data_IF_624907839209
#
_entry.id   IF_624907839209
#
_cell.length_a   1.000
_cell.length_b   1.000
_cell.length_c   1.000
_cell.angle_alpha   90.00
_cell.angle_beta   90.00
_cell.angle_gamma   90.00
#
_symmetry.space_group_name_H-M   'P 1'
#
loop_
_entity.id
_entity.type
_entity.pdbx_description
1 polymer ?
#
# COMPACT_ATOMS: atom_id res chain seq x y z
N UNK A 1 18.47 -29.14 7.22
CA UNK A 1 17.26 -29.61 7.34
C UNK A 1 17.03 -29.26 5.22
N UNK A 2 17.08 -30.35 4.61
CA UNK A 2 16.09 -30.24 3.02
C UNK A 2 14.73 -29.67 2.95
N UNK A 3 14.98 -27.88 2.78
CA UNK A 3 13.59 -27.18 2.98
C UNK A 3 12.62 -27.66 1.98
N UNK A 4 11.57 -27.91 2.50
CA UNK A 4 10.43 -26.98 1.44
C UNK A 4 10.37 -25.87 0.35
N UNK A 5 9.79 -26.92 -0.60
CA UNK A 5 9.80 -25.33 -1.18
C UNK A 5 8.69 -24.33 -0.94
N UNK A 6 8.58 -23.17 -1.15
CA UNK A 6 7.39 -22.29 -0.78
C UNK A 6 6.67 -21.91 -2.40
N UNK A 7 5.59 -22.62 -2.14
CA UNK A 7 4.53 -22.27 -3.86
C UNK A 7 4.09 -20.96 -3.81
N UNK A 8 4.15 -19.97 -4.63
CA UNK A 8 3.42 -18.94 -4.51
C UNK A 8 2.69 -18.75 -5.78
N UNK A 9 1.38 -17.60 -5.55
CA UNK A 9 0.67 -17.89 -6.06
C UNK A 9 0.16 -16.11 -6.09
N UNK A 10 -0.63 -15.56 -7.34
CA UNK A 10 -1.44 -14.17 -7.63
C UNK A 10 -2.56 -14.31 -8.05
N UNK A 11 -3.50 -13.80 -7.07
CA UNK A 11 -4.84 -13.36 -7.43
C UNK A 11 -4.78 -11.91 -8.44
N UNK A 12 -5.39 -12.17 -9.60
CA UNK A 12 -5.65 -10.43 -9.70
C UNK A 12 -4.35 -10.26 -10.86
N UNK A 13 -4.82 -10.47 -12.26
CA UNK A 13 -3.54 -10.12 -13.54
C UNK A 13 -3.46 -8.35 -13.59
N UNK A 14 -4.01 -7.83 -13.03
CA UNK A 14 -4.01 -6.18 -13.14
C UNK A 14 -2.61 -5.85 -13.12
N UNK A 15 -2.49 -4.47 -13.14
CA UNK A 15 -1.34 -3.50 -12.99
C UNK A 15 -0.72 -3.68 -11.53
N UNK A 16 -1.09 -4.12 -10.27
CA UNK A 16 -1.01 -4.33 -9.16
C UNK A 16 -0.71 -5.62 -8.76
N UNK A 17 -1.41 -6.97 -9.48
CA UNK A 17 -0.93 -8.01 -9.31
C UNK A 17 0.44 -8.41 -10.75
N UNK A 18 0.56 -7.54 -11.44
CA UNK A 18 1.85 -7.85 -11.95
C UNK A 18 3.28 -7.31 -11.00
N UNK A 19 2.85 -6.13 -10.41
CA UNK A 19 3.94 -6.10 -9.83
C UNK A 19 4.05 -6.60 -8.64
N UNK A 20 3.34 -7.72 -8.25
CA UNK A 20 3.33 -8.70 -7.12
C UNK A 20 3.62 -9.94 -7.84
N UNK A 21 3.50 -9.90 -8.97
CA UNK A 21 4.25 -11.26 -9.53
C UNK A 21 5.58 -11.06 -10.01
N UNK A 22 6.04 -9.73 -10.20
CA UNK A 22 7.96 -9.26 -10.88
C UNK A 22 8.31 -9.45 -9.12
N UNK A 23 7.60 -8.75 -8.25
CA UNK A 23 8.28 -8.74 -6.81
C UNK A 23 8.21 -10.12 -6.55
N UNK A 24 7.31 -11.58 -6.40
CA UNK A 24 7.66 -12.58 -5.77
C UNK A 24 9.00 -13.05 -6.72
N UNK A 25 9.33 -12.75 -8.05
CA UNK A 25 9.49 -13.23 -9.43
C UNK A 25 11.39 -13.02 -8.83
N UNK A 26 11.50 -11.78 -8.33
CA UNK A 26 12.88 -10.97 -7.84
C UNK A 26 13.40 -11.08 -6.14
N UNK A 27 11.95 -11.43 -5.32
CA UNK A 27 12.71 -11.30 -3.94
C UNK A 27 13.62 -12.92 -3.66
N UNK A 28 13.62 -14.12 -3.57
CA UNK A 28 14.47 -14.78 -3.73
C UNK A 28 16.20 -14.37 -4.32
N UNK A 29 15.92 -13.38 -5.03
CA UNK A 29 17.58 -12.87 -5.21
C UNK A 29 18.09 -11.91 -4.37
N UNK A 30 17.27 -11.72 -3.42
CA UNK A 30 17.73 -10.70 -2.26
C UNK A 30 18.21 -11.16 -1.31
N UNK A 31 19.70 -10.84 -0.83
CA UNK A 31 20.57 -11.68 0.48
C UNK A 31 21.07 -12.86 0.11
N UNK A 32 21.78 -13.39 0.79
CA UNK A 32 23.28 -14.30 0.11
C UNK A 32 22.57 -15.56 1.26
N UNK A 33 21.39 -15.35 2.10
CA UNK A 33 20.69 -16.59 2.69
C UNK A 33 19.68 -16.45 3.02
N UNK A 34 19.05 -17.45 3.15
CA UNK A 34 17.82 -18.25 3.97
C UNK A 34 16.26 -18.38 3.24
N UNK A 35 16.12 -17.83 2.30
CA UNK A 35 14.26 -18.15 1.69
C UNK A 35 15.17 -19.96 1.71
N UNK A 36 13.73 -20.76 1.76
CA UNK A 36 13.64 -21.49 1.12
C UNK A 36 13.39 -21.80 -0.68
N UNK A 37 13.18 -22.63 -1.01
CA UNK A 37 13.19 -22.54 -2.70
C UNK A 37 12.19 -21.86 -2.85
N UNK A 38 12.13 -20.74 -3.87
CA UNK A 38 10.17 -20.07 -4.21
C UNK A 38 10.06 -20.63 -5.84
N UNK A 39 8.90 -21.48 -5.55
CA UNK A 39 8.52 -21.74 -6.62
C UNK A 39 7.38 -20.42 -7.18
N UNK A 40 7.69 -20.09 -8.31
CA UNK A 40 6.29 -19.33 -9.21
C UNK A 40 5.21 -20.34 -9.87
N UNK A 41 4.80 -20.50 -8.49
CA UNK A 41 3.12 -21.72 -9.36
C UNK A 41 2.31 -21.27 -10.17
N UNK A 42 1.22 -20.10 -9.42
CA UNK A 42 0.18 -19.72 -10.87
C UNK A 42 -0.26 -18.28 -10.69
N UNK A 43 -0.90 -17.58 -11.28
CA UNK A 43 -1.67 -16.34 -11.76
C UNK A 43 -3.16 -17.56 -11.64
N UNK A 44 -4.34 -16.87 -11.21
CA UNK A 44 -5.40 -16.46 -11.68
C UNK A 44 -6.28 -15.54 -11.60
N UNK A 45 -6.56 -15.21 -12.71
CA UNK A 45 -7.46 -14.22 -13.16
C UNK A 45 -9.27 -14.43 -13.97
N UNK A 46 -10.24 -13.76 -13.58
CA UNK A 46 -11.42 -14.05 -14.54
C UNK A 46 -11.17 -14.04 -15.79
N UNK A 47 -10.49 -12.86 -15.87
CA UNK A 47 -10.17 -12.89 -17.69
C UNK A 47 -8.79 -13.92 -17.50
N UNK A 48 -8.76 -14.96 -18.42
CA UNK A 48 -7.99 -15.83 -18.62
C UNK A 48 -6.57 -15.43 -19.90
N UNK A 49 -7.30 -14.38 -20.54
CA UNK A 49 -6.15 -14.34 -20.93
C UNK A 49 -5.24 -13.27 -20.84
N UNK A 50 -5.30 -12.21 -19.20
CA UNK A 50 -4.65 -11.37 -18.66
C UNK A 50 -3.93 -12.48 -17.82
N UNK A 51 -4.62 -13.72 -16.99
CA UNK A 51 -3.83 -14.54 -15.86
C UNK A 51 -2.19 -15.21 -17.40
N UNK A 52 -3.24 -15.27 -18.46
CA UNK A 52 -1.91 -16.35 -19.04
C UNK A 52 -0.80 -15.61 -19.56
N UNK A 53 -1.25 -13.94 -19.82
CA UNK A 53 -0.36 -13.31 -20.47
C UNK A 53 0.91 -13.39 -18.73
N UNK A 54 0.21 -12.87 -17.85
CA UNK A 54 1.57 -12.65 -17.13
C UNK A 54 1.60 -13.86 -16.19
N UNK A 55 1.37 -15.00 -16.28
CA UNK A 55 1.81 -16.17 -16.14
C UNK A 55 3.40 -16.13 -16.91
N UNK A 56 3.05 -16.69 -18.54
CA UNK A 56 4.08 -16.38 -19.14
C UNK A 56 5.00 -15.48 -19.31
N UNK A 57 4.89 -14.06 -18.81
CA UNK A 57 5.61 -12.89 -18.65
C UNK A 57 6.68 -12.73 -17.36
N UNK A 58 6.06 -13.48 -16.80
CA UNK A 58 6.85 -13.41 -15.12
C UNK A 58 7.21 -14.80 -14.65
N UNK A 59 6.60 -15.75 -15.66
CA UNK A 59 7.34 -17.23 -15.10
C UNK A 59 6.47 -18.29 -14.41
N UNK A 60 5.88 -17.97 -14.23
CA UNK A 60 4.74 -18.74 -13.46
C UNK A 60 4.25 -20.10 -14.25
N UNK A 61 4.40 -21.47 -13.62
CA UNK A 61 3.95 -22.71 -14.31
C UNK A 61 2.77 -22.72 -15.08
N UNK A 62 1.72 -22.03 -14.21
CA UNK A 62 0.23 -22.11 -15.03
C UNK A 62 -0.66 -20.66 -14.69
N UNK A 63 -1.74 -20.31 -15.65
CA UNK A 63 -2.57 -19.81 -15.35
C UNK A 63 -4.09 -20.53 -15.09
N UNK A 64 -4.82 -19.89 -13.76
CA UNK A 64 -6.03 -20.58 -13.34
C UNK A 64 -7.16 -18.84 -14.00
N UNK A 65 -8.33 -19.87 -14.11
CA UNK A 65 -9.31 -18.41 -13.93
C UNK A 65 -10.54 -18.32 -12.83
N UNK A 66 -9.85 -19.33 -12.23
CA UNK A 66 -10.83 -19.35 -10.57
C UNK A 66 -9.67 -19.49 -9.35
N UNK A 67 -10.11 -18.32 -8.32
CA UNK A 67 -8.62 -18.47 -7.52
C UNK A 67 -8.93 -19.82 -6.37
N UNK A 68 -10.33 -20.52 -6.72
CA UNK A 68 -10.63 -21.79 -5.97
C UNK A 68 -9.63 -22.68 -6.07
N UNK A 69 -9.53 -22.61 -7.61
CA UNK A 69 -8.16 -23.58 -8.02
C UNK A 69 -6.77 -23.51 -7.13
N UNK A 70 -6.35 -22.21 -6.62
CA UNK A 70 -5.40 -21.81 -5.81
C UNK A 70 -5.56 -22.32 -4.48
N UNK A 71 -6.71 -22.35 -3.40
CA UNK A 71 -7.04 -23.01 -2.53
C UNK A 71 -6.73 -24.68 -2.41
N UNK A 72 -7.21 -25.39 -3.51
CA UNK A 72 -7.34 -26.60 -3.69
C UNK A 72 -6.11 -26.94 -3.95
N UNK A 73 -5.05 -26.59 -4.32
CA UNK A 73 -3.61 -26.70 -5.10
C UNK A 73 -2.72 -27.06 -3.82
N UNK A 74 -2.28 -28.31 -4.06
CA UNK A 74 -1.22 -28.94 -2.29
C UNK A 74 0.16 -28.15 -2.60
N UNK A 75 0.43 -27.21 -3.95
CA UNK A 75 2.12 -26.92 -4.18
C UNK A 75 2.07 -25.78 -4.39
N UNK A 76 0.81 -24.78 -3.57
CA UNK A 76 0.85 -23.61 -3.41
C UNK A 76 0.88 -23.07 -1.48
N UNK A 77 1.54 -22.26 -1.12
CA UNK A 77 1.49 -22.04 0.48
C UNK A 77 1.26 -20.91 0.61
N UNK A 78 1.55 -19.92 -0.24
CA UNK A 78 1.73 -18.28 0.02
C UNK A 78 0.54 -18.23 -1.71
N UNK A 79 -0.50 -17.16 -0.56
CA UNK A 79 -1.10 -16.44 -2.40
C UNK A 79 -1.30 -14.60 -2.03
N UNK A 80 -1.26 -13.76 -2.64
CA UNK A 80 -1.37 -12.58 -2.92
C UNK A 80 -2.91 -12.44 -3.30
N UNK A 81 -3.46 -11.54 -2.76
CA UNK A 81 -4.94 -11.11 -3.12
C UNK A 81 -4.85 -9.63 -3.56
N UNK A 82 -4.97 -9.43 -5.02
CA UNK A 82 -4.81 -8.26 -5.83
C UNK A 82 -5.88 -8.09 -6.40
N UNK A 83 -7.56 -8.15 -6.18
CA UNK A 83 -8.17 -7.70 -6.94
C UNK A 83 -9.55 -6.64 -6.40
N UNK A 84 -10.02 -6.09 -6.50
CA UNK A 84 -11.36 -5.45 -5.97
C UNK A 84 -11.79 -5.63 -4.76
N UNK A 85 -11.49 -4.72 -4.13
CA UNK A 85 -11.65 -4.66 -2.63
C UNK A 85 -13.07 -5.59 -1.97
N UNK A 86 -14.07 -5.19 -2.95
CA UNK A 86 -15.50 -5.89 -2.18
C UNK A 86 -15.01 -7.47 -2.36
N UNK A 87 -14.57 -8.35 -3.18
CA UNK A 87 -13.88 -9.40 -3.33
C UNK A 87 -12.91 -9.73 -2.41
N UNK A 88 -12.33 -8.98 -1.57
CA UNK A 88 -11.33 -9.31 -0.26
C UNK A 88 -11.87 -10.39 0.08
N UNK A 89 -12.61 -10.24 0.84
CA UNK A 89 -13.03 -10.95 2.16
C UNK A 89 -13.18 -12.94 1.72
N UNK A 90 -13.88 -12.90 0.70
CA UNK A 90 -14.67 -14.06 -0.06
C UNK A 90 -13.33 -14.87 -0.21
N UNK A 91 -12.12 -14.06 -0.72
CA UNK A 91 -11.42 -14.56 -1.06
C UNK A 91 -10.15 -15.00 -0.37
N UNK A 92 -9.77 -13.99 0.84
CA UNK A 92 -8.94 -14.16 1.59
C UNK A 92 -9.26 -15.55 2.80
N UNK A 93 -10.76 -15.10 2.98
CA UNK A 93 -11.06 -16.38 4.18
C UNK A 93 -11.29 -17.66 3.87
N UNK A 94 -11.59 -17.78 2.25
CA UNK A 94 -11.40 -19.35 1.43
C UNK A 94 -9.74 -19.75 1.82
N UNK A 95 -8.75 -19.06 1.19
CA UNK A 95 -7.83 -19.09 1.01
C UNK A 95 -7.07 -19.25 2.20
N UNK A 96 -7.31 -18.94 3.38
CA UNK A 96 -6.79 -19.16 5.21
C UNK A 96 -7.64 -20.52 5.31
N UNK A 97 -8.80 -20.38 5.10
CA UNK A 97 -9.69 -21.77 5.43
C UNK A 97 -8.76 -22.66 4.66
N UNK A 98 -7.98 -22.93 3.56
CA UNK A 98 -7.37 -24.00 2.83
C UNK A 98 -6.28 -24.08 3.07
N UNK A 99 -5.96 -23.34 4.07
CA UNK A 99 -4.07 -23.39 5.23
C UNK A 99 -3.69 -22.67 4.07
N UNK A 100 -3.87 -21.53 3.40
CA UNK A 100 -2.80 -20.78 2.86
C UNK A 100 -2.02 -19.65 3.53
N UNK A 101 -0.91 -19.19 3.34
CA UNK A 101 -0.94 -17.46 3.65
C UNK A 101 -1.16 -16.67 2.74
N UNK A 102 -1.75 -15.59 3.09
CA UNK A 102 -1.73 -14.57 2.21
C UNK A 102 -1.61 -13.09 2.40
N UNK A 103 -1.11 -12.68 1.39
CA UNK A 103 -1.14 -11.32 0.99
C UNK A 103 -2.05 -10.48 0.43
N UNK A 104 -2.82 -9.66 1.28
CA UNK A 104 -3.78 -8.96 0.64
C UNK A 104 -3.67 -7.49 0.29
N UNK A 105 -4.18 -6.95 -0.84
CA UNK A 105 -3.82 -5.73 -1.08
C UNK A 105 -4.78 -4.96 -0.55
N UNK A 106 -4.41 -3.22 -0.40
CA UNK A 106 -5.08 -2.41 0.38
C UNK A 106 -6.15 -1.81 -0.50
N UNK A 107 -6.95 -1.33 -0.39
CA UNK A 107 -7.38 -1.32 0.90
C UNK A 107 -8.50 -2.38 1.70
N UNK A 108 -7.60 -2.85 2.59
CA UNK A 108 -8.24 -4.58 2.96
C UNK A 108 -9.41 -5.08 2.86
N UNK A 109 -11.00 -4.18 3.10
CA UNK A 109 -11.97 -4.24 3.18
C UNK A 109 -12.58 -3.23 2.72
N UNK A 110 -13.74 -3.44 2.27
CA UNK A 110 -14.79 -2.10 2.13
C UNK A 110 -15.70 -1.66 3.03
N UNK A 111 -15.68 -1.84 3.71
CA UNK A 111 -16.03 -1.80 5.72
C UNK A 111 -15.16 -2.52 6.46
N UNK A 112 -15.70 -1.59 8.10
CA UNK A 112 -15.08 -2.31 8.94
C UNK A 112 -15.36 -3.91 9.39
N UNK A 113 -17.25 -4.43 9.32
CA UNK A 113 -17.13 -5.59 9.28
C UNK A 113 -16.33 -6.91 8.73
N UNK A 114 -16.24 -6.13 7.42
CA UNK A 114 -15.32 -6.88 6.18
C UNK A 114 -14.25 -7.28 7.07
N UNK A 115 -13.42 -6.02 7.46
CA UNK A 115 -12.42 -6.31 7.82
C UNK A 115 -12.19 -6.55 9.24
N UNK A 116 -13.05 -6.93 10.00
CA UNK A 116 -12.92 -7.93 11.49
C UNK A 116 -12.99 -9.23 11.17
N UNK A 117 -13.98 -9.70 10.06
CA UNK A 117 -14.02 -10.77 9.58
C UNK A 117 -12.99 -11.81 9.17
N UNK A 118 -12.31 -10.98 8.33
CA UNK A 118 -10.80 -11.36 7.81
C UNK A 118 -9.98 -11.34 8.60
N UNK A 119 -9.68 -10.13 10.07
CA UNK A 119 -8.49 -10.31 11.18
C UNK A 119 -9.32 -12.25 11.82
N UNK A 120 -10.65 -12.29 12.19
CA UNK A 120 -10.56 -13.46 12.41
C UNK A 120 -10.86 -14.26 12.13
N UNK A 121 -10.17 -14.46 10.74
CA UNK A 121 -10.37 -15.84 9.97
C UNK A 121 -8.50 -15.91 9.52
N UNK A 122 -7.96 -14.87 10.16
CA UNK A 122 -6.83 -15.18 9.95
C UNK A 122 -6.10 -15.42 11.28
N UNK A 123 -6.75 -15.21 11.86
CA UNK A 123 -6.22 -15.74 13.66
C UNK A 123 -6.60 -17.04 13.98
N UNK A 124 -7.88 -17.50 13.40
CA UNK A 124 -8.60 -18.87 13.45
C UNK A 124 -7.55 -19.88 12.60
N UNK A 125 -7.02 -19.22 11.53
CA UNK A 125 -6.34 -20.21 10.53
C UNK A 125 -4.85 -20.40 11.09
N UNK A 126 -3.84 -19.24 11.87
CA UNK A 126 -3.02 -20.12 12.26
C UNK A 126 -1.94 -19.88 11.00
N UNK A 127 -2.86 -18.83 10.26
CA UNK A 127 -1.41 -18.50 9.09
C UNK A 127 -1.24 -17.20 9.07
N UNK A 128 0.18 -16.56 8.08
CA UNK A 128 0.55 -15.64 8.40
C UNK A 128 -0.01 -14.68 7.14
N UNK A 129 -1.29 -13.46 7.67
CA UNK A 129 -1.46 -12.48 6.92
C UNK A 129 -1.61 -11.38 6.90
N UNK A 130 -1.19 -10.54 5.89
CA UNK A 130 -0.58 -9.18 5.66
C UNK A 130 -0.97 -8.84 4.63
N UNK A 131 -1.52 -7.00 4.99
CA UNK A 131 -1.61 -5.74 4.42
C UNK A 131 -0.41 -5.60 3.41
N UNK A 132 -0.77 -5.28 2.12
CA UNK A 132 0.02 -4.64 0.83
C UNK A 132 0.02 -3.28 1.03
N UNK A 133 0.93 -2.74 2.33
CA UNK A 133 1.28 -1.43 2.65
C UNK A 133 2.70 -1.21 1.58
N UNK A 134 2.82 -1.09 0.68
CA UNK A 134 4.15 -1.15 0.04
C UNK A 134 5.11 -0.16 0.78
N UNK A 135 4.52 1.29 1.02
CA UNK A 135 5.53 1.98 0.86
C UNK A 135 5.82 1.92 2.13
N UNK A 136 5.49 1.05 3.33
CA UNK A 136 6.75 0.95 4.60
C UNK A 136 7.32 0.44 4.13
N UNK A 137 8.00 -0.12 2.81
CA UNK A 137 9.05 -1.06 2.42
C UNK A 137 10.02 -0.21 1.43
N UNK A 138 9.79 1.45 1.66
CA UNK A 138 10.87 2.63 0.95
C UNK A 138 12.03 2.50 2.58
N UNK A 139 13.48 2.41 1.87
CA UNK A 139 14.49 2.45 2.93
C UNK A 139 14.34 3.47 3.35
N UNK A 140 13.89 4.98 2.67
CA UNK A 140 14.56 6.11 2.92
C UNK A 140 13.04 6.54 4.02
N UNK A 141 11.39 6.08 4.16
CA UNK A 141 10.70 6.31 4.75
C UNK A 141 11.20 5.42 6.42
N UNK A 142 11.41 4.02 6.06
CA UNK A 142 11.94 3.25 7.15
C UNK A 142 13.10 3.99 7.82
N UNK A 143 14.15 4.48 7.01
CA UNK A 143 14.87 5.58 7.82
C UNK A 143 14.78 6.59 8.77
N UNK A 144 13.78 7.47 8.18
CA UNK A 144 12.88 8.57 8.98
C UNK A 144 12.14 7.79 9.89
N UNK A 145 11.72 6.73 10.17
CA UNK A 145 10.85 6.30 11.15
C UNK A 145 11.61 5.92 12.44
N UNK A 146 12.99 5.30 11.60
CA UNK A 146 14.10 4.77 12.73
C UNK A 146 14.81 5.86 13.07
N UNK A 147 14.69 6.95 12.71
CA UNK A 147 15.13 8.10 13.55
C UNK A 147 14.16 9.18 14.47
N UNK A 148 12.75 8.99 14.51
CA UNK A 148 12.57 9.20 15.53
C UNK A 148 12.17 8.20 16.48
N UNK A 149 11.99 6.84 16.27
CA UNK A 149 12.09 5.44 16.63
C UNK A 149 13.18 5.93 17.81
N UNK A 150 14.40 6.11 17.56
CA UNK A 150 15.82 5.77 17.99
C UNK A 150 15.69 7.30 19.11
N UNK A 151 14.80 7.97 18.89
CA UNK A 151 14.71 9.18 19.97
C UNK A 151 16.07 10.59 19.28
N UNK A 152 16.33 9.92 18.33
CA UNK A 152 17.40 11.16 17.92
C UNK A 152 16.78 12.86 18.11
N UNK A 153 16.12 12.23 17.56
CA UNK A 153 15.38 14.16 16.88
C UNK A 153 14.11 14.22 18.06
N UNK A 154 13.60 13.35 19.03
CA UNK A 154 12.33 13.57 19.83
C UNK A 154 11.42 13.22 19.06
N UNK A 155 10.23 12.84 20.28
CA UNK A 155 8.90 12.29 19.45
C UNK A 155 8.07 13.78 18.19
N UNK A 156 7.67 12.80 17.02
CA UNK A 156 6.73 13.91 16.36
C UNK A 156 5.90 14.91 17.38
N UNK A 157 5.74 16.33 16.31
CA UNK A 157 4.43 17.23 17.44
C UNK A 157 4.29 17.62 15.87
N UNK A 158 4.50 17.77 14.87
CA UNK A 158 3.41 18.02 13.69
C UNK A 158 3.81 17.84 12.25
N UNK A 159 2.91 16.57 11.62
CA UNK A 159 3.04 15.85 11.01
C UNK A 159 1.91 16.53 9.11
N UNK A 160 3.07 16.54 8.17
CA UNK A 160 2.16 17.35 6.77
C UNK A 160 2.15 16.38 6.16
N UNK A 161 1.52 15.61 5.75
CA UNK A 161 1.21 15.06 4.24
C UNK A 161 0.53 14.70 3.42
N UNK A 162 1.15 14.77 2.11
CA UNK A 162 -0.11 14.13 0.86
C UNK A 162 0.09 13.14 -0.02
N UNK A 163 -0.99 12.51 -0.77
CA UNK A 163 -0.65 11.66 -2.16
C UNK A 163 -1.68 12.40 -3.35
N UNK A 164 -0.61 12.99 -4.19
CA UNK A 164 -1.11 13.25 -5.02
C UNK A 164 -1.06 12.53 -6.65
N UNK A 165 -2.25 12.41 -7.29
CA UNK A 165 -2.53 11.59 -8.29
C UNK A 165 -3.29 12.53 -9.46
N UNK A 166 -3.13 12.21 -11.02
CA UNK A 166 -4.17 13.17 -11.51
C UNK A 166 -4.25 12.32 -12.67
N UNK A 167 -5.08 10.64 -12.52
CA UNK A 167 -5.71 9.67 -13.43
C UNK A 167 -7.01 10.01 -13.49
N UNK A 168 -7.85 11.00 -12.47
CA UNK A 168 -8.85 11.18 -12.25
C UNK A 168 -9.04 12.73 -13.10
N UNK A 169 -8.47 13.57 -13.23
CA UNK A 169 -8.55 14.94 -14.12
C UNK A 169 -8.70 14.77 -15.50
N UNK A 170 -9.08 14.24 -16.06
CA UNK A 170 -9.50 14.58 -17.30
C UNK A 170 -10.88 13.76 -17.54
N UNK A 171 -11.82 14.70 -17.70
CA UNK A 171 -13.60 14.29 -17.67
C UNK A 171 -13.53 13.49 -18.50
N UNK A 172 -12.81 12.92 -19.88
CA UNK A 172 -13.00 12.04 -20.86
C UNK A 172 -12.69 10.89 -20.39
N UNK A 173 -12.03 10.44 -19.23
CA UNK A 173 -11.87 9.01 -18.69
C UNK A 173 -13.13 8.99 -18.39
N UNK A 174 -13.09 7.43 -19.33
CA UNK A 174 -14.16 6.47 -19.32
C UNK A 174 -14.73 5.97 -17.34
N UNK A 175 -16.28 6.19 -17.14
CA UNK A 175 -16.69 5.75 -16.08
C UNK A 175 -16.06 4.22 -15.75
N UNK A 176 -15.93 4.05 -14.49
CA UNK A 176 -15.29 2.72 -13.96
C UNK A 176 -15.89 2.41 -12.67
N UNK A 177 -15.23 1.18 -11.93
CA UNK A 177 -15.77 0.74 -10.33
C UNK A 177 -15.01 2.06 -9.54
N UNK A 178 -13.88 2.59 -9.76
CA UNK A 178 -13.42 3.39 -9.62
C UNK A 178 -14.21 4.78 -8.74
N UNK A 179 -15.18 5.15 -9.28
CA UNK A 179 -16.18 5.85 -9.27
C UNK A 179 -17.50 5.71 -8.95
N UNK A 180 -17.37 4.66 -8.03
CA UNK A 180 -18.68 4.04 -7.77
C UNK A 180 -18.95 3.92 -6.10
N UNK A 181 -19.40 3.77 -5.25
CA UNK A 181 -19.71 3.01 -4.15
C UNK A 181 -19.84 4.01 -2.97
N UNK A 182 -19.99 5.20 -3.40
CA UNK A 182 -20.17 6.16 -2.31
C UNK A 182 -19.43 7.07 -1.71
N UNK A 183 -19.43 7.87 -0.86
CA UNK A 183 -18.37 8.88 -0.35
C UNK A 183 -17.59 7.77 1.03
N UNK A 184 -16.45 8.37 0.48
CA UNK A 184 -15.13 7.50 1.16
C UNK A 184 -14.42 6.34 0.32
N UNK A 185 -15.08 5.98 -0.82
CA UNK A 185 -14.96 4.79 -1.82
C UNK A 185 -13.73 5.35 -2.62
N UNK A 186 -13.32 6.52 -3.13
CA UNK A 186 -12.92 7.21 -3.68
C UNK A 186 -11.29 7.72 -3.55
N UNK A 187 -10.80 8.73 -3.10
CA UNK A 187 -9.81 9.00 -3.51
C UNK A 187 -8.69 8.88 -1.85
N UNK A 188 -9.67 8.59 -0.81
CA UNK A 188 -9.60 8.06 0.38
C UNK A 188 -9.06 6.86 0.83
N UNK A 189 -9.77 6.10 -0.05
CA UNK A 189 -10.21 4.49 -0.21
C UNK A 189 -8.82 4.31 -1.14
N UNK A 190 -8.43 4.74 -2.08
CA UNK A 190 -7.51 4.65 -3.07
C UNK A 190 -6.25 4.85 -3.10
N UNK A 191 -6.22 6.07 -2.35
CA UNK A 191 -4.24 6.64 -2.56
C UNK A 191 -4.80 7.16 -0.79
N UNK A 192 -5.49 7.40 -0.16
CA UNK A 192 -6.02 8.24 1.21
C UNK A 192 -5.61 7.05 2.02
N UNK A 193 -5.54 5.80 1.61
CA UNK A 193 -5.35 4.76 2.99
C UNK A 193 -3.76 3.99 2.83
N UNK A 194 -3.45 4.49 2.14
CA UNK A 194 -1.59 4.65 1.91
C UNK A 194 -1.01 5.89 2.80
N UNK A 195 -1.69 6.92 2.63
CA UNK A 195 -1.18 8.07 3.53
C UNK A 195 -1.27 8.31 4.61
N UNK A 196 -2.66 7.44 4.73
CA UNK A 196 -2.79 7.18 6.56
C UNK A 196 -2.24 5.95 7.62
N UNK A 197 -1.60 5.11 6.29
CA UNK A 197 -0.86 4.16 6.81
C UNK A 197 0.73 4.47 7.47
N UNK A 198 1.31 5.71 6.13
CA UNK A 198 2.37 6.01 6.18
C UNK A 198 2.51 7.22 7.58
N UNK A 199 1.52 7.93 7.26
CA UNK A 199 1.54 8.61 8.96
C UNK A 199 1.15 8.48 10.14
N UNK A 200 0.93 6.87 10.12
CA UNK A 200 0.91 6.18 11.35
C UNK A 200 2.48 5.19 11.89
N UNK A 201 2.97 4.80 10.98
CA UNK A 201 4.40 4.15 10.74
C UNK A 201 5.34 5.17 10.75
N UNK A 202 5.06 6.92 10.71
CA UNK A 202 6.09 7.09 11.18
C UNK A 202 5.91 8.04 12.41
N UNK A 203 4.81 8.58 12.60
CA UNK A 203 4.49 9.11 14.13
C UNK A 203 3.61 8.30 14.66
N UNK A 204 3.36 6.88 14.64
CA UNK A 204 2.33 6.24 15.53
C UNK A 204 1.04 6.44 15.39
N UNK A 205 0.31 5.50 16.11
CA UNK A 205 -1.42 5.34 15.71
C UNK A 205 -2.17 6.79 15.84
N UNK A 206 -2.90 6.81 14.97
CA UNK A 206 -3.84 8.10 14.92
C UNK A 206 -5.11 7.86 15.87
N UNK A 207 -5.79 8.58 17.17
CA UNK A 207 -6.73 8.85 17.85
C UNK A 207 -7.71 9.26 17.26
N UNK A 208 -7.63 10.34 16.39
CA UNK A 208 -8.72 11.12 16.13
C UNK A 208 -8.69 11.54 14.97
N UNK A 209 -9.80 12.14 14.32
CA UNK A 209 -9.70 12.97 12.54
C UNK A 209 -10.94 14.05 12.67
N UNK A 210 -10.22 15.36 11.88
CA UNK A 210 -11.23 16.29 12.49
C UNK A 210 -11.07 16.78 10.74
N UNK A 211 -12.02 17.77 10.41
CA UNK A 211 -12.30 19.25 9.18
C UNK A 211 -11.97 17.58 7.95
N UNK A 212 -12.67 17.34 8.16
CA UNK A 212 -12.98 15.85 6.78
C UNK A 212 -13.70 16.70 5.76
N UNK A 213 -12.86 16.84 4.36
CA UNK A 213 -13.46 17.57 3.30
C UNK A 213 -13.97 16.05 2.20
N UNK A 214 -14.76 15.81 1.67
CA UNK A 214 -14.70 15.29 0.44
C UNK A 214 -15.37 15.33 -1.02
N UNK A 215 -14.95 16.35 -1.58
CA UNK A 215 -15.52 17.35 -2.94
C UNK A 215 -15.24 15.64 -3.57
N UNK A 216 -16.55 15.90 -4.50
CA UNK A 216 -16.51 15.83 -5.96
C UNK A 216 -16.32 16.75 -6.90
N UNK A 217 -15.22 16.43 -8.12
CA UNK A 217 -15.15 17.75 -8.70
C UNK A 217 -15.54 17.32 -10.12
N UNK A 218 -15.51 16.26 -10.81
CA UNK A 218 -15.93 15.56 -11.73
C UNK A 218 -17.21 15.05 -11.75
N UNK A 219 -18.65 15.55 -11.98
CA UNK A 219 -19.69 14.94 -11.34
C UNK A 219 -20.36 13.69 -12.37
N UNK A 220 -19.91 13.98 -13.54
CA UNK A 220 -20.11 12.63 -14.13
C UNK A 220 -19.26 12.20 -15.31
N UNK A 221 -18.87 10.87 -15.69
CA UNK A 221 -18.05 10.53 -16.63
C UNK A 221 -19.07 9.54 -17.74
N UNK A 222 -18.44 9.61 -18.86
CA UNK A 222 -19.11 8.89 -20.08
C UNK A 222 -18.79 7.43 -19.90
N UNK A 223 -19.72 6.59 -20.53
CA UNK A 223 -19.77 5.02 -20.25
C UNK A 223 -18.99 4.34 -21.21
N UNK A 224 -17.47 3.95 -20.93
CA UNK A 224 -17.05 3.11 -22.80
C UNK A 224 -17.88 2.32 -23.24
N UNK A 225 -17.77 2.52 -24.35
CA UNK A 225 -18.33 1.43 -25.72
C UNK A 225 -17.44 -0.06 -25.51
N UNK A 226 -16.15 -0.05 -24.42
CA UNK A 226 -15.74 -1.91 -24.56
C UNK A 226 -15.10 -1.76 -23.29
N UNK A 227 -14.92 -2.53 -22.68
CA UNK A 227 -13.96 -3.10 -21.40
C UNK A 227 -12.71 -1.71 -21.28
N UNK A 228 -13.16 -1.29 -20.26
CA UNK A 228 -11.91 0.09 -19.39
C UNK A 228 -10.87 -0.85 -19.01
N UNK A 229 -9.65 -0.66 -19.48
CA UNK A 229 -8.71 -1.34 -18.33
C UNK A 229 -7.76 -0.50 -17.73
N UNK A 230 -7.81 -0.34 -16.52
CA UNK A 230 -7.13 0.38 -15.38
C UNK A 230 -7.13 1.87 -15.62
N UNK A 231 -6.43 2.31 -16.26
CA UNK A 231 -6.65 4.42 -16.42
C UNK A 231 -6.54 4.27 -18.04
N UNK A 232 -6.22 3.16 -18.96
CA UNK A 232 -6.48 3.58 -20.56
C UNK A 232 -7.40 4.16 -20.72
N UNK A 233 -7.32 4.73 -22.12
CA UNK A 233 -8.43 5.95 -22.83
C UNK A 233 -9.29 4.53 -23.61
N UNK A 234 -10.43 4.97 -23.41
CA UNK A 234 -11.81 4.06 -23.69
C UNK A 234 -12.21 4.58 -24.92
N UNK A 235 -13.41 3.95 -25.97
CA UNK A 235 -14.09 4.68 -27.35
C UNK A 235 -15.33 4.95 -26.05
N UNK A 236 -15.58 5.89 -25.97
CA UNK A 236 -17.05 6.17 -25.25
C UNK A 236 -18.66 6.94 -25.75
N UNK A 237 -19.17 6.14 -25.33
CA UNK A 237 -20.58 6.63 -25.52
C UNK A 237 -20.80 7.91 -25.19
N UNK A 238 -22.46 8.36 -25.68
CA UNK A 238 -22.70 9.52 -25.31
C UNK A 238 -23.66 9.74 -23.96
N UNK A 239 -23.85 8.49 -23.45
CA UNK A 239 -24.21 7.99 -21.93
C UNK A 239 -23.07 8.17 -21.12
N UNK A 240 -23.87 9.65 -19.99
CA UNK A 240 -22.87 9.37 -19.13
C UNK A 240 -23.22 8.83 -17.87
N UNK A 241 -23.14 8.85 -16.12
CA UNK A 241 -23.37 8.23 -15.11
C UNK A 241 -22.69 9.00 -14.08
N UNK A 242 -23.47 9.09 -13.00
CA UNK A 242 -22.76 10.03 -12.06
C UNK A 242 -21.70 9.30 -11.25
N UNK A 243 -20.41 9.98 -10.86
CA UNK A 243 -19.26 9.63 -10.02
C UNK A 243 -20.29 9.99 -8.63
N UNK A 244 -19.67 8.54 -7.63
CA UNK A 244 -20.73 8.53 -6.70
C UNK A 244 -19.70 8.63 -5.38
N UNK A 245 -18.40 9.10 -5.96
CA UNK A 245 -17.46 8.98 -4.71
C UNK A 245 -16.64 10.38 -4.91
N UNK A 246 -15.48 10.58 -3.85
CA UNK A 246 -14.89 12.19 -3.76
C UNK A 246 -13.61 11.85 -4.66
N UNK A 247 -13.06 12.83 -5.27
CA UNK A 247 -12.34 13.12 -6.09
C UNK A 247 -10.96 13.70 -5.24
N UNK A 248 -11.16 14.06 -4.15
CA UNK A 248 -10.22 14.61 -3.28
C UNK A 248 -10.24 14.59 -1.00
N UNK A 249 -9.78 14.44 -0.57
CA UNK A 249 -9.46 14.51 1.01
C UNK A 249 -8.97 15.16 1.37
N UNK A 250 -9.19 15.92 2.37
CA UNK A 250 -8.18 16.55 3.06
C UNK A 250 -8.85 16.49 4.68
N UNK A 251 -8.14 16.11 5.87
CA UNK A 251 -8.31 16.40 6.91
C UNK A 251 -7.22 16.22 7.91
N UNK A 252 -7.69 16.46 9.71
CA UNK A 252 -6.68 17.22 10.14
C UNK A 252 -6.79 15.79 11.57
N UNK A 253 -5.64 14.84 11.49
CA UNK A 253 -5.64 13.74 12.78
C UNK A 253 -4.82 14.35 13.81
N UNK A 254 -5.04 13.48 14.94
CA UNK A 254 -4.07 13.57 15.76
C UNK A 254 -3.46 12.59 16.64
N UNK A 255 -2.56 11.70 16.96
CA UNK A 255 -2.06 10.96 17.12
C UNK A 255 -1.84 10.68 18.80
N UNK A 256 -1.62 9.33 19.10
CA UNK A 256 -1.04 8.98 19.90
C UNK A 256 -0.40 9.72 20.81
N UNK A 257 1.09 10.16 20.36
CA UNK A 257 2.13 11.00 20.66
C UNK A 257 1.72 12.16 21.17
N UNK A 258 0.21 12.77 20.78
CA UNK A 258 0.37 14.35 20.59
C UNK A 258 0.48 14.88 19.89
N UNK A 259 1.11 14.34 18.66
CA UNK A 259 1.09 15.25 17.35
C UNK A 259 0.01 15.79 16.72
N UNK A 260 0.06 16.76 16.09
CA UNK A 260 -1.11 16.63 14.98
C UNK A 260 -0.66 16.67 13.55
N UNK A 261 -1.57 16.13 12.38
CA UNK A 261 -1.27 15.91 11.33
C UNK A 261 -2.40 16.36 10.90
N UNK A 262 -1.49 17.20 9.18
CA UNK A 262 -2.87 17.77 8.49
C UNK A 262 -2.11 16.64 6.83
N UNK A 263 -3.54 15.90 6.55
CA UNK A 263 -3.31 14.85 5.39
C UNK A 263 -4.12 15.80 4.19
N UNK A 264 -3.53 14.92 3.13
CA UNK A 264 -4.67 15.30 1.42
C UNK A 264 -3.98 14.12 0.56
N UNK A 265 -4.82 13.88 0.11
CA UNK A 265 -4.90 13.05 -1.19
C UNK A 265 -6.02 13.42 -2.05
N UNK A 266 -5.25 13.19 -3.41
CA UNK A 266 -6.36 13.99 -4.70
C UNK A 266 -6.15 12.53 -5.75
N UNK A 267 -6.78 12.42 -6.19
CA UNK A 267 -6.73 12.04 -8.03
C UNK A 267 -6.91 13.18 -8.63
N UNK A 268 -7.29 14.46 -8.72
CA UNK A 268 -7.42 15.47 -9.51
C UNK A 268 -6.42 16.50 -9.70
N UNK A 269 -5.03 16.27 -9.24
CA UNK A 269 -3.54 16.95 -8.79
C UNK A 269 -2.94 17.22 -10.21
N UNK A 270 -3.43 17.94 -11.05
CA UNK A 270 -2.64 17.63 -12.50
C UNK A 270 -1.37 17.80 -12.92
N UNK A 271 -0.86 17.26 -13.32
CA UNK A 271 0.17 16.99 -13.96
C UNK A 271 1.51 16.43 -12.54
N UNK A 272 0.64 15.85 -11.75
CA UNK A 272 1.11 14.89 -10.56
C UNK A 272 0.80 13.51 -10.83
N UNK A 273 1.25 12.58 -11.27
CA UNK A 273 0.77 11.53 -12.09
C UNK A 273 1.05 10.42 -10.65
N UNK A 274 2.15 10.53 -10.04
CA UNK A 274 1.60 10.14 -8.77
C UNK A 274 2.96 10.37 -7.70
N UNK A 275 2.88 11.41 -6.35
CA UNK A 275 3.17 12.13 -6.00
C UNK A 275 2.96 12.04 -4.50
N UNK A 276 3.64 11.00 -3.94
CA UNK A 276 3.64 11.23 -2.57
C UNK A 276 4.37 12.10 -1.54
N UNK A 277 4.73 12.54 -0.48
CA UNK A 277 5.68 13.18 0.08
C UNK A 277 5.27 13.81 1.56
N UNK A 278 5.91 13.79 2.49
CA UNK A 278 5.04 14.44 4.04
C UNK A 278 6.44 14.69 4.23
N UNK A 279 6.81 15.94 5.15
CA UNK A 279 7.03 16.39 5.84
C UNK A 279 7.22 16.06 7.72
N UNK A 280 7.97 15.82 8.48
CA UNK A 280 7.96 15.60 9.75
C UNK A 280 8.44 16.70 10.49
N UNK A 281 7.48 17.35 11.30
CA UNK A 281 8.50 17.58 12.68
C UNK A 281 8.48 17.84 13.92
N UNK A 282 9.72 17.56 15.11
CA UNK A 282 10.06 16.97 15.80
C UNK A 282 10.37 17.96 17.17
N UNK A 283 10.44 17.37 18.41
CA UNK A 283 10.84 18.23 19.55
C UNK A 283 12.46 18.70 18.96
N UNK A 284 12.92 18.17 18.46
CA UNK A 284 14.68 18.66 18.06
C UNK A 284 15.02 18.71 16.79
N UNK A 285 14.10 18.23 15.87
CA UNK A 285 14.60 17.94 14.55
C UNK A 285 13.53 18.17 13.32
N UNK A 286 13.73 17.75 11.99
CA UNK A 286 12.53 17.00 11.31
C UNK A 286 13.04 16.36 10.08
N UNK A 287 11.91 15.70 9.41
CA UNK A 287 11.97 14.85 8.32
C UNK A 287 11.58 15.59 7.12
N UNK A 288 11.51 15.29 5.66
CA UNK A 288 11.11 14.95 4.76
C UNK A 288 11.28 14.02 3.51
N UNK A 289 10.06 13.68 2.93
CA UNK A 289 10.23 12.39 1.97
C UNK A 289 9.59 12.96 0.73
N UNK A 290 10.19 12.44 -0.41
CA UNK A 290 9.58 12.93 -1.44
C UNK A 290 9.75 11.66 -2.98
N UNK A 291 8.65 10.85 -2.82
CA UNK A 291 8.61 9.63 -3.71
C UNK A 291 9.46 9.80 -5.10
N UNK A 292 9.31 10.91 -5.85
CA UNK A 292 10.43 11.44 -7.13
C UNK A 292 11.51 11.22 -6.66
N UNK A 293 12.01 11.35 -5.08
CA UNK A 293 13.18 10.74 -5.33
C UNK A 293 13.42 10.18 -4.03
N UNK A 294 13.03 8.69 -4.28
CA UNK A 294 12.53 7.40 -3.43
C UNK A 294 13.72 6.88 -2.82
N UNK A 295 15.17 7.31 -2.96
CA UNK A 295 16.49 6.46 -2.50
C UNK A 295 17.14 7.70 -1.80
N UNK A 296 16.35 8.85 -0.86
CA UNK A 296 17.06 9.78 -0.34
C UNK A 296 15.30 11.06 0.70
N UNK A 297 16.03 11.14 1.42
CA UNK A 297 15.26 12.01 2.36
C UNK A 297 16.01 13.18 2.99
N UNK A 298 15.41 14.25 3.12
CA UNK A 298 15.47 15.39 4.10
C UNK A 298 15.48 15.37 5.60
N UNK A 299 16.58 16.06 5.78
CA UNK A 299 16.93 15.38 7.46
C UNK A 299 17.46 16.60 8.14
N UNK A 300 17.16 17.25 9.44
CA UNK A 300 17.16 18.06 10.28
C UNK A 300 17.36 17.61 11.48
N UNK A 301 19.03 17.29 12.08
CA UNK A 301 19.02 17.22 13.32
C UNK A 301 19.87 18.14 14.84
N UNK A 302 19.48 17.98 15.86
CA UNK A 302 19.93 18.70 17.08
C UNK A 302 21.39 19.01 16.77
N UNK A 303 22.42 18.82 16.12
CA UNK A 303 23.53 19.37 15.67
C UNK A 303 23.19 20.76 15.39
N UNK A 304 24.12 22.23 16.42
CA UNK A 304 23.84 23.10 16.66
C UNK A 304 24.62 23.34 14.87
N UNK A 305 23.90 24.24 14.10
CA UNK A 305 23.97 24.90 12.57
C UNK A 305 24.78 26.04 13.05
N UNK A 306 25.86 25.87 12.12
CA UNK A 306 26.78 27.27 11.98
C UNK A 306 25.78 28.19 11.70
N UNK A 307 26.54 28.85 10.69
CA UNK A 307 25.84 30.05 9.81
C UNK A 307 24.26 30.01 8.95
N UNK A 308 24.46 28.50 8.75
CA UNK A 308 23.46 28.04 8.11
C UNK A 308 22.56 27.35 8.43
N UNK A 309 21.39 26.90 8.26
CA UNK A 309 20.38 26.16 8.73
C UNK A 309 19.85 25.84 7.51
N UNK A 310 18.73 23.97 7.55
CA UNK A 310 18.03 23.51 6.64
C UNK A 310 18.35 22.10 6.54
N UNK A 311 17.52 21.51 5.94
CA UNK A 311 18.11 20.28 5.66
C UNK A 311 19.20 19.85 4.72
N UNK A 312 19.43 18.69 5.06
CA UNK A 312 20.78 18.09 5.02
C UNK A 312 19.96 16.65 3.77
N UNK A 313 20.72 16.51 2.56
CA UNK A 313 20.12 15.06 1.80
C UNK A 313 21.06 14.55 2.55
N UNK A 314 19.91 12.74 2.16
CA UNK A 314 20.33 11.83 3.16
C UNK A 314 20.26 10.78 2.06
N UNK A 315 21.41 10.31 1.22
CA UNK A 315 21.04 9.12 0.22
C UNK A 315 20.89 7.85 1.05
N UNK A 316 20.31 6.81 0.98
CA UNK A 316 19.93 5.58 1.56
C UNK A 316 20.77 4.73 0.97
N UNK A 317 21.85 4.00 1.40
CA UNK A 317 22.93 3.01 1.27
C UNK A 317 23.14 1.73 1.71
N UNK A 318 24.16 1.46 1.88
CA UNK A 318 24.34 -0.20 2.47
C UNK A 318 23.92 -0.35 4.13
N UNK A 319 24.31 0.47 4.55
CA UNK A 319 23.67 0.75 6.02
C UNK A 319 22.55 0.37 6.17
N UNK A 320 21.58 0.46 5.60
CA UNK A 320 19.94 0.16 5.79
C UNK A 320 19.92 -1.12 5.92
N UNK A 321 18.98 -1.87 6.54
CA UNK A 321 18.61 -3.34 6.33
C UNK A 321 17.83 -3.86 5.54
N UNK A 322 17.26 -3.21 4.41
CA UNK A 322 16.56 -3.08 2.95
C UNK A 322 17.82 -3.51 2.31
N UNK A 323 19.06 -2.65 2.60
CA UNK A 323 19.90 -2.55 1.38
C UNK A 323 20.97 -3.62 1.58
N UNK A 324 21.36 -4.06 2.73
CA UNK A 324 22.84 -4.33 2.74
C UNK A 324 22.96 -6.15 2.28
N UNK A 325 24.00 -5.96 1.47
CA UNK A 325 23.55 -7.47 0.57
C UNK A 325 22.41 -7.55 -0.03
N UNK A 326 21.58 -7.28 -0.71
CA UNK A 326 19.95 -7.10 -1.18
C UNK A 326 19.86 -6.92 -2.23
N UNK A 327 20.58 -5.65 -2.57
CA UNK A 327 20.48 -5.47 -4.21
C UNK A 327 21.77 -5.54 -4.89
N UNK A 328 21.60 -5.78 -6.17
CA UNK A 328 23.06 -6.30 -7.12
C UNK A 328 23.73 -4.73 -6.57
N UNK A 329 23.15 -3.27 -6.76
CA UNK A 329 24.07 -2.43 -6.26
C UNK A 329 23.15 -1.43 -5.55
N UNK A 330 23.82 -1.56 -4.01
CA UNK A 330 23.71 -0.91 -3.05
C UNK A 330 24.01 0.25 -2.53
N UNK A 331 25.01 0.80 -2.99
CA UNK A 331 25.86 2.36 -2.56
C UNK A 331 24.85 3.09 -3.14
N UNK A 332 25.06 4.33 -2.30
CA UNK A 332 24.44 5.67 -2.13
C UNK A 332 24.13 6.26 -3.39
N UNK A 333 23.13 6.63 -3.96
CA UNK A 333 22.69 7.39 -5.10
C UNK A 333 21.97 6.57 -6.49
N UNK A 334 22.29 5.38 -5.93
CA UNK A 334 21.39 4.36 -7.37
C UNK A 334 20.03 4.77 -7.47
N UNK A 335 19.17 5.12 -6.22
CA UNK A 335 17.73 5.25 -5.96
C UNK A 335 17.28 3.67 -6.03
N UNK A 336 15.84 4.15 -5.97
CA UNK A 336 15.05 2.91 -5.96
C UNK A 336 13.45 3.29 -5.89
N UNK A 337 13.12 2.86 -6.79
CA UNK A 337 11.54 3.51 -7.31
C UNK A 337 10.56 2.24 -6.65
N UNK A 338 9.07 2.64 -6.67
CA UNK A 338 8.23 1.59 -6.62
C UNK A 338 7.95 0.24 -7.00
N UNK A 339 8.51 -0.07 -7.36
CA UNK A 339 8.27 -1.32 -8.29
C UNK A 339 9.56 -2.51 -7.36
N UNK A 340 10.52 -1.74 -6.91
CA UNK A 340 11.46 -2.40 -5.78
C UNK A 340 10.71 -2.94 -4.51
N UNK A 341 9.84 -1.71 -3.84
CA UNK A 341 9.20 -1.92 -2.42
C UNK A 341 8.36 -2.45 -2.84
N UNK A 342 7.52 -3.22 -3.58
CA UNK A 342 7.10 -4.68 -3.74
C UNK A 342 7.93 -5.64 -3.84
N UNK A 343 9.23 -5.81 -4.31
CA UNK A 343 10.10 -6.74 -4.47
C UNK A 343 10.50 -7.09 -2.63
N UNK A 344 10.86 -5.90 -1.91
CA UNK A 344 11.31 -5.74 -0.44
C UNK A 344 9.90 -6.45 -0.28
N UNK A 345 8.74 -5.85 -0.32
CA UNK A 345 7.45 -6.25 0.23
C UNK A 345 7.35 -8.19 0.14
N UNK A 346 7.43 -8.20 -1.15
CA UNK A 346 7.08 -9.78 -1.23
C UNK A 346 8.38 -10.53 -0.30
N UNK A 347 9.62 -10.17 -0.29
CA UNK A 347 10.66 -10.28 0.61
C UNK A 347 10.33 -11.07 1.72
N UNK A 348 9.97 -9.85 2.34
CA UNK A 348 9.57 -9.70 3.99
C UNK A 348 8.36 -10.80 4.11
N UNK A 349 7.17 -11.00 3.05
CA UNK A 349 6.65 -11.93 3.76
C UNK A 349 6.76 -13.39 3.53
N UNK A 350 7.57 -13.53 2.53
CA UNK A 350 8.41 -14.81 2.25
C UNK A 350 9.12 -15.41 3.57
N UNK A 351 9.72 -13.94 4.42
CA UNK A 351 10.48 -14.46 5.44
C UNK A 351 9.55 -14.88 6.68
N UNK A 352 8.22 -13.91 6.75
CA UNK A 352 7.75 -14.15 7.62
C UNK A 352 6.98 -15.56 7.75
N UNK A 353 6.41 -16.22 6.43
CA UNK A 353 6.16 -16.99 6.04
C UNK A 353 7.21 -18.57 6.46
N UNK A 354 8.71 -18.30 5.88
CA UNK A 354 9.11 -19.14 6.66
C UNK A 354 9.92 -19.20 7.88
N UNK A 355 9.70 -18.15 8.67
CA UNK A 355 10.24 -18.20 9.85
C UNK A 355 10.97 -17.54 10.57
N UNK A 356 11.60 -16.54 9.24
CA UNK A 356 12.58 -15.65 9.26
C UNK A 356 12.40 -14.07 9.99
N UNK A 357 13.11 -13.52 11.07
CA UNK A 357 13.24 -12.09 11.23
C UNK A 357 13.64 -11.25 11.14
N UNK A 358 14.15 -11.20 9.37
CA UNK A 358 16.00 -10.48 9.05
C UNK A 358 14.56 -8.92 8.93
N UNK A 359 13.94 -8.98 8.00
CA UNK A 359 12.98 -7.42 7.46
C UNK A 359 12.09 -7.27 8.13
N UNK A 360 11.53 -6.00 8.92
CA UNK A 360 10.51 -5.92 9.42
C UNK A 360 9.00 -6.75 8.53
N UNK A 361 8.31 -7.49 9.82
CA UNK A 361 7.15 -7.82 9.07
C UNK A 361 6.11 -6.92 8.22
N UNK A 362 5.18 -7.56 7.63
CA UNK A 362 4.02 -6.79 6.91
C UNK A 362 3.42 -6.55 7.28
N UNK A 363 2.62 -5.09 7.38
CA UNK A 363 1.35 -4.44 7.92
C UNK A 363 0.49 -5.82 8.23
N UNK A 364 0.04 -6.04 9.86
CA UNK A 364 -1.09 -7.18 9.85
C UNK A 364 -2.34 -6.58 9.83
N UNK A 365 -3.05 -7.83 9.72
CA UNK A 365 -5.07 -7.35 9.18
C UNK A 365 -5.02 -6.67 10.69
N UNK A 366 -4.82 -6.55 11.57
CA UNK A 366 -5.23 -5.71 12.72
C UNK A 366 -4.91 -4.34 12.54
N UNK A 367 -3.62 -4.30 11.74
CA UNK A 367 -3.36 -2.80 11.57
C UNK A 367 -4.28 -2.53 9.60
N UNK A 368 -4.56 -3.11 9.22
CA UNK A 368 -5.22 -3.15 8.00
C UNK A 368 -6.78 -2.73 8.31
N UNK A 369 -7.25 -3.53 9.85
CA UNK A 369 -8.59 -2.88 10.31
C UNK A 369 -8.48 -1.43 10.98
N UNK A 370 -7.63 -1.53 11.84
CA UNK A 370 -7.10 -0.23 12.09
C UNK A 370 -7.40 1.25 11.35
N UNK A 371 -6.69 0.60 9.82
CA UNK A 371 -7.20 1.90 8.69
C UNK A 371 -7.96 2.07 7.92
N UNK A 372 -9.15 0.58 8.04
CA UNK A 372 -10.21 0.64 7.56
C UNK A 372 -10.84 1.59 8.52
N UNK A 373 -11.05 1.16 9.81
CA UNK A 373 -11.76 2.24 10.63
C UNK A 373 -11.26 3.69 10.54
N UNK A 374 -9.97 3.99 10.57
CA UNK A 374 -9.76 5.63 10.21
C UNK A 374 -10.58 6.34 9.00
N UNK A 375 -10.32 4.94 7.82
CA UNK A 375 -11.33 5.57 6.74
C UNK A 375 -12.66 5.70 7.05
N UNK A 376 -13.37 4.89 7.61
CA UNK A 376 -14.89 5.25 7.81
C UNK A 376 -14.97 6.60 8.93
N UNK A 377 -14.28 6.76 10.44
CA UNK A 377 -13.82 8.31 10.62
C UNK A 377 -13.93 9.17 10.37
N UNK A 378 -13.43 9.15 8.71
CA UNK A 378 -12.61 10.34 7.74
C UNK A 378 -14.19 10.66 7.36
N UNK A 379 -14.28 9.78 6.48
CA UNK A 379 -16.06 9.79 6.01
C UNK A 379 -17.55 10.40 6.59
N UNK A 380 -16.81 9.51 8.00
CA UNK A 380 -18.45 10.17 9.29
C UNK A 380 -17.72 11.43 9.58
N UNK A 381 -16.64 12.09 9.96
CA UNK A 381 -16.71 13.66 10.11
C UNK A 381 -17.05 13.93 8.83
N UNK A 382 -16.83 14.07 7.30
CA UNK A 382 -16.82 14.99 6.25
C UNK A 382 -18.59 14.95 6.40
N UNK A 383 -19.08 14.32 6.34
CA UNK A 383 -20.88 13.61 6.98
C UNK A 383 -21.24 14.50 7.64
N UNK A 384 -20.64 14.98 8.77
CA UNK A 384 -20.81 15.82 9.63
C UNK A 384 -20.10 16.77 10.04
N UNK A 385 -19.66 18.00 8.78
CA UNK A 385 -19.19 19.00 8.34
C UNK A 385 -17.94 18.81 9.23
N UNK A 386 -17.08 18.02 9.32
CA UNK A 386 -15.78 17.92 9.65
C UNK A 386 -15.48 18.14 11.22
N UNK A 387 -17.02 17.26 12.19
CA UNK A 387 -17.08 17.39 13.42
C UNK A 387 -15.86 16.12 13.60
N UNK A 388 -15.40 16.33 15.20
CA UNK A 388 -14.23 15.32 15.80
C UNK A 388 -14.67 14.02 15.69
N UNK A 389 -13.82 13.16 15.29
CA UNK A 389 -14.56 11.42 15.78
C UNK A 389 -13.19 10.76 16.06
N UNK A 390 -13.55 10.49 17.23
CA UNK A 390 -12.09 8.99 17.80
C UNK A 390 -12.61 8.30 17.13
N UNK A 391 -11.20 7.05 16.80
CA UNK A 391 -11.04 6.14 16.91
C UNK A 391 -10.40 5.22 17.65
N UNK A 392 -11.25 4.02 17.69
CA UNK A 392 -11.31 2.85 18.86
C UNK A 392 -10.10 2.26 18.69
#
# INVERSE_FOLDING_TARGET
>A
MTGSSIGVAVVGAGMAGRSHAAGYRTAPTLYDEGLPEVRLVAIADVNQAFASDTARRYGYERAENDWRALAEAPDIDVVSVVVANTLHREIVEGLLAAGKHVLCEKPMAPTVEDAEAMVAAAEASGREAGVGFVFRRSPAIAAVRDQIASGVIGRPLHFNGHYWCDYGVDPRAPMSWRYKGGPGSGALSDIGSHLIDLAEFVCGPIRSVRGASLPTVIAERALPLGAAVGHAAAELSDKTEPVENEDLVTFTASFASGATGTLSASRVAYGLANSLGFEVFTESGAATFDLARAGEFGFIDPTPAGPGQGYRQVLVGPAHPYLTRGMPMDFPGVGYGQNDLFVFQARAFLEQVAGLDRLPRVASFGEGLHNIRLLDAIAASAKNGGADVVVD
#
